data_IF_503874997981
#
_entry.id   IF_503874997981
#
_cell.length_a   1.000
_cell.length_b   1.000
_cell.length_c   1.000
_cell.angle_alpha   90.00
_cell.angle_beta   90.00
_cell.angle_gamma   90.00
#
_symmetry.space_group_name_H-M   'P 1'
#
loop_
_entity.id
_entity.type
_entity.pdbx_description
1 polymer ?
#
# COMPACT_ATOMS: atom_id res chain seq x y z
N UNK A 1 7.95 17.55 -4.77
CA UNK A 1 7.34 16.88 -3.84
C UNK A 1 6.23 16.47 -4.64
N UNK A 2 5.19 15.14 -3.88
CA UNK A 2 4.24 14.88 -4.14
C UNK A 2 3.00 15.62 -3.38
N UNK A 3 2.73 16.50 -4.16
CA UNK A 3 1.41 17.31 -3.89
C UNK A 3 0.17 16.81 -3.13
N UNK A 4 -0.64 17.09 -2.13
CA UNK A 4 -1.79 16.68 -2.41
C UNK A 4 -3.09 16.64 -3.80
N UNK A 5 -2.50 17.74 -4.53
CA UNK A 5 -3.04 18.34 -5.95
C UNK A 5 -2.75 16.98 -6.76
N UNK A 6 -2.08 16.47 -7.32
CA UNK A 6 -1.84 15.23 -7.78
C UNK A 6 -1.98 14.05 -7.49
N UNK A 7 -2.01 14.04 -6.15
CA UNK A 7 -2.38 12.35 -5.82
C UNK A 7 -4.24 12.61 -5.74
N UNK A 8 -4.79 13.84 -5.63
CA UNK A 8 -6.28 13.86 -5.87
C UNK A 8 -6.73 14.07 -7.00
N UNK A 9 -5.68 14.38 -8.08
CA UNK A 9 -6.60 14.19 -9.44
C UNK A 9 -6.11 12.53 -10.20
N UNK A 10 -4.87 11.88 -9.44
CA UNK A 10 -4.99 10.44 -9.79
C UNK A 10 -6.23 9.77 -9.26
N UNK A 11 -6.13 10.02 -7.97
CA UNK A 11 -7.38 9.27 -7.58
C UNK A 11 -8.85 9.45 -8.44
N UNK A 12 -9.06 10.79 -8.45
CA UNK A 12 -10.34 11.11 -9.36
C UNK A 12 -10.49 10.44 -10.62
N UNK A 13 -9.23 10.08 -11.35
CA UNK A 13 -9.02 9.67 -12.76
C UNK A 13 -8.96 8.15 -12.50
N UNK A 14 -8.36 7.39 -11.16
CA UNK A 14 -8.83 5.55 -11.13
C UNK A 14 -10.15 5.93 -10.55
N UNK A 15 -10.97 7.06 -10.01
CA UNK A 15 -12.54 6.77 -9.44
C UNK A 15 -13.53 6.87 -11.20
N UNK A 16 -13.17 7.14 -11.34
CA UNK A 16 -13.63 7.55 -13.13
C UNK A 16 -13.45 6.33 -13.72
N UNK A 17 -12.40 5.61 -14.07
CA UNK A 17 -12.35 4.15 -14.60
C UNK A 17 -12.81 3.40 -14.27
N UNK A 18 -12.84 3.00 -12.83
CA UNK A 18 -13.75 2.24 -11.66
C UNK A 18 -15.25 2.50 -11.92
N UNK A 19 -16.05 3.71 -12.39
CA UNK A 19 -17.36 3.77 -12.95
C UNK A 19 -17.84 3.54 -14.18
N UNK A 20 -16.50 3.67 -15.09
CA UNK A 20 -17.00 3.12 -16.43
C UNK A 20 -16.92 2.07 -16.42
N UNK A 21 -16.05 1.19 -15.80
CA UNK A 21 -16.23 -0.56 -15.84
C UNK A 21 -17.37 -0.70 -14.97
N UNK A 22 -18.36 -0.15 -14.29
CA UNK A 22 -19.11 -0.66 -13.63
C UNK A 22 -19.11 -1.28 -11.45
N UNK A 23 -17.83 -0.62 -11.68
CA UNK A 23 -17.30 -1.88 -10.26
C UNK A 23 -17.86 -1.30 -9.32
N UNK A 24 -18.15 0.86 -9.49
CA UNK A 24 -18.64 1.37 -8.38
C UNK A 24 -19.78 1.77 -8.79
N UNK A 25 -20.62 1.55 -7.97
CA UNK A 25 -22.30 1.73 -8.42
C UNK A 25 -22.55 3.55 -8.57
N UNK A 26 -22.68 3.95 -9.66
CA UNK A 26 -23.39 5.30 -9.85
C UNK A 26 -24.07 5.86 -8.83
N UNK A 27 -24.62 7.18 -8.38
CA UNK A 27 -25.23 7.82 -7.15
C UNK A 27 -26.82 7.29 -7.47
N UNK A 28 -27.21 6.22 -6.61
CA UNK A 28 -28.36 5.53 -6.79
C UNK A 28 -29.55 6.62 -6.61
N UNK A 29 -30.36 7.09 -7.28
CA UNK A 29 -31.68 8.13 -6.79
C UNK A 29 -31.96 8.17 -5.71
N UNK A 30 -32.38 6.70 -4.56
CA UNK A 30 -32.41 6.92 -3.54
C UNK A 30 -31.35 6.62 -2.12
N UNK A 31 -30.59 7.66 -1.98
CA UNK A 31 -29.81 7.20 -1.03
C UNK A 31 -30.75 7.03 0.50
N UNK A 32 -30.27 6.10 1.18
CA UNK A 32 -30.34 5.94 2.76
C UNK A 32 -29.85 6.87 3.49
N UNK A 33 -30.49 7.27 4.31
CA UNK A 33 -30.23 8.28 5.08
C UNK A 33 -29.78 7.49 6.44
N UNK A 34 -29.38 6.37 6.56
CA UNK A 34 -28.84 5.58 7.54
C UNK A 34 -28.10 4.38 7.15
N UNK A 35 -27.25 4.22 6.51
CA UNK A 35 -27.21 2.88 6.40
C UNK A 35 -26.81 1.97 7.23
N UNK A 36 -27.32 0.65 7.86
CA UNK A 36 -27.36 -0.09 8.70
C UNK A 36 -26.60 -1.10 8.16
N UNK A 37 -26.69 -1.65 6.68
CA UNK A 37 -25.77 -2.95 5.71
C UNK A 37 -24.33 -2.45 5.89
N UNK A 38 -23.86 -3.22 5.83
CA UNK A 38 -22.35 -3.04 5.21
C UNK A 38 -22.07 -2.56 3.88
N UNK A 39 -22.88 -3.55 2.87
CA UNK A 39 -23.14 -3.33 1.30
C UNK A 39 -23.51 -1.77 1.18
N UNK A 40 -24.97 -1.64 2.21
CA UNK A 40 -24.65 -0.04 2.27
C UNK A 40 -23.83 1.19 2.28
N UNK A 41 -23.21 0.78 3.20
CA UNK A 41 -22.47 1.65 3.94
C UNK A 41 -20.94 1.82 2.71
N UNK A 42 -20.53 0.64 2.36
CA UNK A 42 -19.49 0.63 0.96
C UNK A 42 -20.38 1.40 0.00
N UNK A 43 -21.75 1.30 -0.89
CA UNK A 43 -22.09 1.86 -1.91
C UNK A 43 -22.06 3.20 -1.95
N UNK A 44 -22.84 3.88 -0.36
CA UNK A 44 -22.85 5.07 -0.21
C UNK A 44 -21.44 6.14 0.38
N UNK A 45 -20.78 5.23 0.93
CA UNK A 45 -19.18 6.21 1.00
C UNK A 45 -17.95 5.12 0.31
N UNK A 46 -17.86 5.61 -0.87
CA UNK A 46 -16.53 4.76 -1.90
C UNK A 46 -15.54 4.84 -0.81
N UNK A 47 -14.88 3.93 -0.77
CA UNK A 47 -12.94 4.20 -0.44
C UNK A 47 -12.48 5.30 -0.80
N UNK A 48 -12.61 6.01 -2.17
CA UNK A 48 -12.35 6.83 -2.97
C UNK A 48 -12.63 8.01 -1.75
N UNK A 49 -13.41 7.93 -1.18
CA UNK A 49 -13.86 9.36 -0.07
C UNK A 49 -13.16 9.69 0.99
N UNK A 50 -12.53 8.44 1.42
CA UNK A 50 -11.41 8.11 2.36
C UNK A 50 -10.09 8.99 1.67
N UNK A 51 -9.52 8.06 0.89
CA UNK A 51 -8.55 8.72 0.41
C UNK A 51 -8.48 10.22 -0.41
N UNK A 52 -9.56 10.96 -0.66
CA UNK A 52 -9.29 12.59 -1.13
C UNK A 52 -9.26 12.84 -0.50
N UNK A 53 -10.21 12.99 1.05
CA UNK A 53 -10.33 13.85 1.89
C UNK A 53 -9.77 13.61 3.55
N UNK A 54 -8.56 12.74 3.55
CA UNK A 54 -7.99 12.42 5.33
C UNK A 54 -6.24 12.16 4.25
N UNK A 55 -5.69 12.65 4.68
CA UNK A 55 -3.93 12.96 4.17
C UNK A 55 -3.42 11.66 4.42
N UNK A 56 -4.09 11.03 5.36
CA UNK A 56 -3.01 9.67 6.21
C UNK A 56 -3.66 8.17 4.76
N UNK A 57 -4.84 8.65 4.74
CA UNK A 57 -5.60 7.49 3.64
C UNK A 57 -4.53 7.76 2.54
N UNK A 58 -4.83 8.84 1.80
CA UNK A 58 -4.04 9.34 0.72
C UNK A 58 -2.57 9.19 0.67
N UNK A 59 -1.69 9.19 1.72
CA UNK A 59 -0.34 8.85 1.40
C UNK A 59 -0.01 7.42 1.77
N UNK A 60 -0.50 6.48 2.44
CA UNK A 60 -0.85 5.41 3.24
C UNK A 60 -0.41 4.30 1.86
N UNK A 61 -1.00 4.11 0.56
CA UNK A 61 -0.78 3.31 -0.43
C UNK A 61 0.57 3.78 -1.38
N UNK A 62 1.09 4.84 -1.01
CA UNK A 62 2.08 5.61 -1.50
C UNK A 62 3.23 5.14 -0.44
N UNK A 63 3.20 5.14 0.27
CA UNK A 63 3.84 4.76 1.36
C UNK A 63 4.46 3.71 1.28
N UNK A 64 3.08 2.66 1.24
CA UNK A 64 3.39 1.05 1.38
C UNK A 64 4.12 0.62 0.24
N UNK A 65 3.96 1.43 -1.12
CA UNK A 65 4.41 0.87 -2.29
C UNK A 65 6.31 0.87 -2.36
N UNK A 66 6.36 2.02 -2.02
CA UNK A 66 7.58 2.54 -1.56
C UNK A 66 8.42 1.76 -0.88
N UNK A 67 8.09 1.27 0.63
CA UNK A 67 8.81 0.77 1.39
C UNK A 67 8.43 -0.74 0.67
N UNK A 68 7.64 -1.25 0.49
CA UNK A 68 7.57 -2.76 -0.21
C UNK A 68 9.12 -2.99 -1.19
N UNK A 69 9.02 -1.97 -2.37
CA UNK A 69 10.06 -1.61 -3.21
C UNK A 69 11.32 -1.77 -2.40
N UNK A 70 11.72 -0.80 -1.27
CA UNK A 70 12.74 -0.61 -1.18
C UNK A 70 13.40 -1.89 0.13
N UNK A 71 12.23 -2.73 0.60
CA UNK A 71 12.59 -3.65 2.04
C UNK A 71 12.33 -4.99 0.82
N UNK A 72 12.16 -5.14 -0.24
CA UNK A 72 12.46 -6.13 -1.85
C UNK A 72 13.81 -5.95 -2.12
N UNK A 73 14.66 -4.88 -2.06
CA UNK A 73 15.64 -4.75 -2.37
C UNK A 73 16.92 -5.15 -1.49
N UNK A 74 16.63 -4.84 -0.34
CA UNK A 74 17.31 -4.87 0.70
C UNK A 74 17.53 -6.55 0.98
N UNK A 75 16.05 -6.67 0.52
CA UNK A 75 16.04 -8.42 1.08
C UNK A 75 16.92 -9.53 0.13
N UNK A 76 16.70 -9.41 -1.54
CA UNK A 76 17.52 -9.38 -2.39
C UNK A 76 19.13 -9.11 -2.14
N UNK A 77 19.52 -8.52 -1.40
CA UNK A 77 21.13 -8.14 -1.37
C UNK A 77 21.44 -8.48 -0.07
N UNK A 78 20.58 -8.54 1.15
CA UNK A 78 21.00 -9.35 2.52
C UNK A 78 21.00 -11.14 1.90
N UNK A 79 19.98 -11.92 0.77
CA UNK A 79 19.82 -13.31 0.24
C UNK A 79 20.80 -13.34 -0.30
N UNK A 80 22.04 -12.36 -1.01
CA UNK A 80 22.80 -12.96 -2.37
C UNK A 80 23.78 -13.70 -1.79
N UNK A 81 24.18 -14.89 -2.60
CA UNK A 81 24.82 -15.97 -2.25
C UNK A 81 26.75 -15.58 -1.74
N UNK A 82 26.91 -14.11 -2.35
CA UNK A 82 28.47 -13.63 -1.73
C UNK A 82 28.39 -13.36 -0.17
N UNK A 83 27.03 -12.67 0.22
CA UNK A 83 26.41 -12.56 1.45
C UNK A 83 26.16 -13.49 2.39
N UNK A 84 25.54 -14.70 1.85
CA UNK A 84 25.29 -15.88 2.61
C UNK A 84 26.78 -16.38 2.53
N UNK A 85 27.82 -16.72 1.93
CA UNK A 85 28.79 -17.24 2.15
C UNK A 85 29.71 -16.48 2.79
N UNK A 86 29.98 -15.12 3.22
CA UNK A 86 30.57 -14.35 3.85
C UNK A 86 30.02 -14.53 5.35
N UNK A 87 28.83 -14.68 5.72
CA UNK A 87 27.90 -15.22 6.98
C UNK A 87 28.03 -16.31 7.51
N UNK A 88 28.24 -17.19 6.41
CA UNK A 88 28.66 -18.60 6.77
C UNK A 88 30.10 -18.59 7.72
N UNK A 89 30.75 -17.89 6.74
CA UNK A 89 32.60 -17.64 7.16
C UNK A 89 32.66 -16.98 8.60
N UNK A 90 32.02 -16.21 8.88
CA UNK A 90 32.18 -15.24 9.93
C UNK A 90 31.33 -16.31 11.11
N UNK A 91 30.40 -16.72 10.50
CA UNK A 91 30.11 -17.69 11.87
C UNK A 91 30.87 -18.84 12.12
N UNK A 92 31.80 -19.06 11.86
CA UNK A 92 32.66 -20.21 11.53
C UNK A 92 33.74 -19.82 12.51
N UNK A 93 34.15 -18.85 12.00
CA UNK A 93 35.58 -17.65 13.17
C UNK A 93 34.74 -17.45 14.32
N UNK A 94 33.23 -17.21 14.31
CA UNK A 94 32.94 -16.85 15.77
C UNK A 94 32.39 -18.11 16.49
N UNK A 95 32.58 -19.23 15.87
CA UNK A 95 32.49 -20.12 16.85
C UNK A 95 34.01 -21.37 17.26
N UNK A 96 34.75 -20.98 16.03
CA UNK A 96 35.83 -21.25 16.43
C UNK A 96 36.93 -19.90 17.66
N UNK A 97 36.25 -19.21 17.73
CA UNK A 97 36.99 -18.26 18.89
C UNK A 97 36.34 -18.18 20.22
N UNK A 98 35.01 -18.77 20.34
CA UNK A 98 33.84 -19.28 21.54
C UNK A 98 35.00 -20.65 22.33
N UNK A 99 35.33 -21.26 21.15
CA UNK A 99 36.24 -22.96 21.69
C UNK A 99 37.65 -22.58 21.85
N UNK A 100 37.79 -21.31 22.38
CA UNK A 100 39.21 -20.95 22.57
C UNK A 100 39.11 -20.24 23.94
#
# INVERSE_FOLDING_TARGET
>A
MVTPRHLRAFYTKIEGICKESGIIAGKSGRHMKFPYTMSAKIAQFPYTLYVNNNYVWMYLPLAFICSFYFFSKIHAIVNSDANVRNWAETQRKAAEKEHH
#
